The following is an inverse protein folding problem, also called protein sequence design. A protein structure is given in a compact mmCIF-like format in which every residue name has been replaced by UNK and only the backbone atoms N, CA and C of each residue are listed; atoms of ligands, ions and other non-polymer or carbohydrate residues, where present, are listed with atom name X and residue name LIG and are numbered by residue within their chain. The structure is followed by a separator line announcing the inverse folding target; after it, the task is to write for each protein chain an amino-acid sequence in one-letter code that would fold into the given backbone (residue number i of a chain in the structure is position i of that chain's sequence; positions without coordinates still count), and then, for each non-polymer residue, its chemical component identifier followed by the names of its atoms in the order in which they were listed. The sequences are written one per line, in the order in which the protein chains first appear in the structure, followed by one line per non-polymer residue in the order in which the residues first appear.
data_IF_651089117089
#
_entry.id   IF_651089117089
#
_cell.length_a   1.000
_cell.length_b   1.000
_cell.length_c   1.000
_cell.angle_alpha   90.00
_cell.angle_beta   90.00
_cell.angle_gamma   90.00
#
_symmetry.space_group_name_H-M   'P 1'
#
loop_
_entity.id
_entity.type
_entity.pdbx_description
1 polymer ?
#
# COMPACT_ATOMS: atom_id res chain seq x y z
N UNK A 1 -3.47 4.65 -23.10
CA UNK A 1 -3.55 4.47 -21.41
C UNK A 1 -4.46 4.40 -21.14
N UNK A 2 -5.40 3.72 -20.43
CA UNK A 2 -6.85 2.83 -20.25
C UNK A 2 -7.38 2.84 -18.33
N UNK A 3 -7.84 3.50 -18.22
CA UNK A 3 -8.25 3.19 -16.62
C UNK A 3 -9.72 3.10 -16.19
N UNK A 4 -9.84 2.18 -15.57
CA UNK A 4 -11.10 1.83 -14.87
C UNK A 4 -11.49 2.49 -14.28
N UNK A 5 -12.61 2.93 -13.15
CA UNK A 5 -13.58 3.91 -12.48
C UNK A 5 -13.82 3.18 -11.14
N UNK A 6 -13.35 2.65 -10.42
CA UNK A 6 -14.36 2.16 -9.42
C UNK A 6 -14.76 2.78 -8.09
N UNK A 7 -14.06 4.14 -7.59
CA UNK A 7 -13.74 5.05 -7.30
C UNK A 7 -13.68 6.46 -7.76
N UNK A 8 -15.06 7.47 -7.91
CA UNK A 8 -14.91 8.86 -8.30
C UNK A 8 -13.71 9.67 -7.61
N UNK A 9 -13.81 10.60 -7.98
CA UNK A 9 -12.98 11.82 -7.00
C UNK A 9 -14.08 12.24 -6.12
N UNK A 10 -15.69 12.38 -6.51
CA UNK A 10 -16.59 13.00 -5.56
C UNK A 10 -16.64 11.94 -4.45
N UNK A 11 -16.59 10.99 -4.18
CA UNK A 11 -16.47 10.31 -3.30
C UNK A 11 -15.49 9.81 -2.32
N UNK A 12 -14.27 10.35 -2.83
CA UNK A 12 -13.01 10.77 -2.39
C UNK A 12 -13.08 11.89 -1.43
N UNK A 13 -13.75 12.88 -1.95
CA UNK A 13 -13.50 14.09 -1.67
C UNK A 13 -14.96 14.64 -0.42
N UNK A 14 -15.91 13.57 -0.65
CA UNK A 14 -16.78 13.41 0.82
C UNK A 14 -16.28 12.80 1.59
N UNK A 15 -16.17 11.33 1.48
CA UNK A 15 -15.11 10.82 2.36
C UNK A 15 -14.26 11.56 3.12
N UNK A 16 -13.59 12.35 2.36
CA UNK A 16 -12.15 13.45 3.45
C UNK A 16 -12.92 14.05 4.19
N UNK A 17 -14.16 14.68 4.14
CA UNK A 17 -14.56 15.40 4.84
C UNK A 17 -15.10 14.71 5.95
N UNK A 18 -16.07 13.44 5.97
CA UNK A 18 -16.41 12.65 7.09
C UNK A 18 -15.35 12.41 8.04
N UNK A 19 -14.16 12.15 7.46
CA UNK A 19 -12.99 11.63 7.66
C UNK A 19 -12.41 12.87 8.73
N UNK A 20 -12.24 13.76 7.98
CA UNK A 20 -11.44 14.66 9.26
C UNK A 20 -12.41 15.37 10.34
N UNK A 21 -14.14 15.21 10.17
CA UNK A 21 -15.15 15.34 11.13
C UNK A 21 -14.84 14.25 12.16
N UNK A 22 -14.84 13.16 11.74
CA UNK A 22 -14.85 11.87 12.61
C UNK A 22 -13.10 11.45 12.98
N UNK A 23 -11.98 12.71 12.93
CA UNK A 23 -10.74 12.70 13.63
C UNK A 23 -10.28 11.93 13.03
N UNK A 24 -10.40 10.63 11.73
CA UNK A 24 -9.55 9.61 11.33
C UNK A 24 -9.03 9.89 9.96
N UNK A 25 -8.44 10.21 9.24
CA UNK A 25 -8.24 10.38 7.97
C UNK A 25 -7.56 8.54 7.37
N UNK A 26 -8.30 7.94 6.73
CA UNK A 26 -7.64 6.56 6.00
C UNK A 26 -6.64 6.50 5.18
N UNK A 27 -5.66 5.66 4.86
CA UNK A 27 -4.48 5.78 4.07
C UNK A 27 -4.44 6.11 2.46
N UNK A 28 -5.71 6.14 2.16
CA UNK A 28 -5.77 6.61 0.80
C UNK A 28 -5.36 8.20 0.60
N UNK A 29 -5.78 9.03 1.53
CA UNK A 29 -5.46 10.61 1.42
C UNK A 29 -4.35 10.94 1.99
N UNK A 30 -3.33 10.27 2.12
CA UNK A 30 -1.92 9.97 1.84
C UNK A 30 -1.41 10.19 0.41
N UNK A 31 -1.82 9.67 -0.53
CA UNK A 31 -1.73 9.98 -1.63
C UNK A 31 -2.79 10.34 -2.82
N UNK A 32 -3.53 11.03 -2.67
CA UNK A 32 -4.74 12.08 -3.12
C UNK A 32 -4.56 13.05 -4.27
N UNK A 33 -3.96 13.96 -2.85
CA UNK A 33 -3.31 15.46 -3.45
C UNK A 33 -2.10 15.41 -4.00
N UNK A 34 -2.05 16.08 -5.37
CA UNK A 34 -0.69 16.50 -5.68
C UNK A 34 0.45 16.75 -4.44
N UNK A 35 0.25 16.99 -3.65
CA UNK A 35 1.38 17.62 -2.45
C UNK A 35 1.51 16.23 -1.68
N UNK A 36 0.48 15.38 -1.66
CA UNK A 36 0.67 14.58 -1.07
C UNK A 36 1.59 13.17 -1.23
N UNK A 37 1.13 13.17 -2.96
CA UNK A 37 1.97 12.29 -3.72
C UNK A 37 3.35 12.74 -3.72
N UNK A 38 3.66 14.26 -3.65
CA UNK A 38 4.94 14.93 -3.92
C UNK A 38 5.69 14.23 -2.41
N UNK A 39 4.97 14.47 -1.25
CA UNK A 39 5.75 14.02 0.11
C UNK A 39 5.64 12.44 -0.12
N UNK A 40 5.18 12.02 -0.57
CA UNK A 40 5.08 10.43 -0.68
C UNK A 40 6.45 10.00 -1.21
N UNK A 41 6.41 10.64 -2.50
CA UNK A 41 7.67 10.33 -3.76
C UNK A 41 9.08 10.54 -2.81
N UNK A 42 9.03 11.83 -1.98
CA UNK A 42 10.42 12.21 -1.27
C UNK A 42 10.71 11.15 -0.47
N UNK A 43 9.67 10.37 0.04
CA UNK A 43 9.81 9.50 1.35
C UNK A 43 10.59 7.85 0.83
N UNK A 44 9.97 7.91 -0.73
CA UNK A 44 10.00 6.85 -1.43
C UNK A 44 11.48 6.21 -2.15
N UNK A 45 11.83 7.81 -2.05
CA UNK A 45 13.27 8.16 -3.12
C UNK A 45 14.27 7.19 -1.72
N UNK A 46 14.01 7.90 -0.26
CA UNK A 46 14.92 7.85 0.83
C UNK A 46 15.37 5.85 1.23
N UNK A 47 14.05 5.84 1.00
CA UNK A 47 13.55 3.98 1.59
C UNK A 47 14.02 3.09 0.35
N UNK A 48 13.85 3.58 -1.16
CA UNK A 48 14.29 2.67 -1.99
C UNK A 48 15.37 2.03 -2.07
N UNK A 49 16.60 2.19 -1.15
CA UNK A 49 17.78 1.36 -1.41
C UNK A 49 18.24 0.47 -0.91
N UNK A 50 17.46 0.28 0.46
CA UNK A 50 16.89 -0.77 0.79
C UNK A 50 16.23 -2.19 0.25
N UNK A 51 15.31 -2.04 -0.18
CA UNK A 51 14.77 -2.66 -0.99
C UNK A 51 14.97 -3.28 -2.33
N UNK A 52 15.68 -2.59 -2.78
CA UNK A 52 16.68 -2.88 -4.26
C UNK A 52 16.58 -4.50 -4.62
N UNK A 53 17.70 -4.87 -3.64
CA UNK A 53 18.60 -6.09 -3.85
C UNK A 53 16.95 -7.11 -3.18
N UNK A 54 16.27 -6.73 -2.76
CA UNK A 54 15.18 -8.01 -2.40
C UNK A 54 14.43 -8.05 -3.64
N UNK A 55 13.94 -6.41 -4.69
CA UNK A 55 13.53 -6.77 -5.57
C UNK A 55 14.05 -7.37 -6.90
N UNK A 56 15.27 -7.21 -6.97
CA UNK A 56 16.11 -8.13 -7.94
C UNK A 56 15.81 -9.60 -7.73
N UNK A 57 16.25 -9.87 -6.41
CA UNK A 57 16.14 -11.62 -6.12
C UNK A 57 15.07 -11.80 -6.25
N UNK A 58 14.17 -11.05 -6.36
CA UNK A 58 12.59 -11.47 -6.64
C UNK A 58 12.42 -11.89 -8.33
N UNK A 59 12.34 -10.73 -8.57
CA UNK A 59 12.97 -10.36 -10.09
C UNK A 59 13.34 -11.62 -11.13
N UNK A 60 14.56 -12.38 -10.23
CA UNK A 60 14.93 -13.41 -10.67
C UNK A 60 14.53 -14.71 -10.83
N UNK A 61 13.49 -14.66 -9.83
CA UNK A 61 12.89 -15.96 -9.62
C UNK A 61 11.13 -16.06 -9.88
N UNK A 62 10.99 -14.79 -10.31
CA UNK A 62 9.25 -14.90 -10.93
C UNK A 62 8.94 -15.29 -11.65
N UNK A 63 9.76 -15.33 -12.84
CA UNK A 63 9.62 -16.28 -14.03
C UNK A 63 9.81 -17.70 -13.65
N UNK A 64 10.36 -18.48 -13.10
CA UNK A 64 10.45 -19.86 -12.31
C UNK A 64 8.69 -20.02 -11.45
N UNK A 65 8.79 -18.79 -10.54
CA UNK A 65 7.25 -19.30 -10.03
C UNK A 65 6.43 -19.08 -10.67
N UNK A 66 6.11 -18.68 -11.56
CA UNK A 66 5.33 -18.39 -12.70
C UNK A 66 5.39 -19.74 -13.62
N UNK A 67 6.00 -20.30 -13.79
CA UNK A 67 6.29 -21.77 -14.47
C UNK A 67 4.61 -21.98 -15.03
N UNK A 68 4.27 -22.58 -13.97
CA UNK A 68 2.95 -23.09 -14.30
C UNK A 68 1.75 -22.39 -15.12
N UNK A 69 1.77 -20.52 -14.68
CA UNK A 69 1.13 -20.01 -15.92
C UNK A 69 1.54 -20.83 -17.23
N UNK A 70 -0.05 -20.45 -18.65
CA UNK A 70 0.75 -20.29 -19.43
C UNK A 70 1.59 -19.33 -20.13
N UNK A 71 1.21 -18.91 -21.32
CA UNK A 71 2.21 -17.90 -22.12
C UNK A 71 1.55 -16.40 -21.52
N UNK A 72 0.28 -16.36 -21.54
CA UNK A 72 -0.47 -14.90 -20.88
C UNK A 72 -0.43 -14.97 -19.39
N UNK A 73 0.22 -14.15 -19.00
CA UNK A 73 0.52 -13.55 -17.10
C UNK A 73 -0.35 -12.51 -16.75
N UNK A 74 -1.60 -12.47 -16.32
CA UNK A 74 -2.03 -11.28 -15.95
C UNK A 74 -1.31 -10.89 -14.28
N UNK A 75 -0.80 -9.53 -14.12
CA UNK A 75 -0.23 -9.25 -13.27
C UNK A 75 -1.42 -8.34 -12.61
N UNK A 76 -1.94 -8.09 -11.41
CA UNK A 76 -3.14 -7.62 -10.44
C UNK A 76 -2.28 -6.72 -9.40
N UNK A 77 -1.66 -5.86 -9.11
CA UNK A 77 -1.10 -4.86 -7.95
C UNK A 77 -2.17 -4.40 -6.93
N UNK A 78 -1.86 -4.72 -5.93
CA UNK A 78 -3.05 -3.52 -5.10
C UNK A 78 -2.03 -2.76 -4.25
N UNK A 79 -2.43 -1.47 -4.61
CA UNK A 79 -1.70 -0.22 -3.65
C UNK A 79 -0.60 -0.09 -4.82
N UNK A 80 -0.50 0.06 -5.91
CA UNK A 80 0.44 -0.20 -6.90
C UNK A 80 1.30 0.76 -6.85
N UNK A 81 1.03 1.80 -6.34
CA UNK A 81 2.24 3.74 -6.28
C UNK A 81 2.00 3.44 -7.84
N UNK A 82 3.31 4.31 -8.02
CA UNK A 82 3.42 4.58 -9.50
C UNK A 82 4.68 3.17 -9.98
N UNK A 83 3.79 2.17 -9.56
CA UNK A 83 4.41 0.72 -10.51
C UNK A 83 5.89 0.46 -10.50
N UNK A 84 6.86 1.25 -9.78
CA UNK A 84 8.16 1.32 -10.19
C UNK A 84 8.89 -0.09 -9.49
N UNK A 85 8.17 -0.33 -8.23
CA UNK A 85 8.30 -2.11 -7.80
C UNK A 85 7.75 -3.17 -8.89
N UNK A 86 7.20 -2.59 -9.32
CA UNK A 86 6.21 -4.22 -10.17
C UNK A 86 6.73 -3.75 -11.48
N UNK A 87 7.15 -2.89 -12.36
CA UNK A 87 8.09 -2.96 -13.80
C UNK A 87 9.30 -3.95 -13.76
N UNK A 88 9.94 -3.96 -12.05
CA UNK A 88 11.25 -4.85 -12.41
C UNK A 88 10.68 -6.47 -12.46
N UNK A 89 9.36 -6.59 -11.66
CA UNK A 89 8.99 -8.10 -12.20
C UNK A 89 8.01 -8.26 -13.25
N UNK A 90 7.52 -7.08 -13.86
CA UNK A 90 7.19 -7.28 -15.25
C UNK A 90 8.49 -7.59 -16.53
N UNK A 91 9.01 -6.68 -16.05
CA UNK A 91 10.34 -6.84 -17.58
C UNK A 91 10.96 -8.12 -16.62
N UNK A 92 11.21 -8.85 -16.40
CA UNK A 92 11.85 -10.00 -15.79
C UNK A 92 10.76 -11.57 -16.36
N UNK A 93 9.71 -11.23 -16.42
CA UNK A 93 8.24 -11.51 -16.85
C UNK A 93 8.38 -11.73 -17.99
N UNK A 94 8.73 -10.57 -19.16
CA UNK A 94 8.36 -10.37 -20.49
C UNK A 94 9.94 -11.54 -20.91
N UNK A 95 10.70 -10.49 -20.29
CA UNK A 95 12.20 -11.17 -20.72
C UNK A 95 12.27 -13.12 -20.32
N UNK A 96 10.93 -13.64 -19.97
CA UNK A 96 11.14 -14.82 -20.13
C UNK A 96 10.16 -15.14 -20.97
N UNK A 97 10.23 -13.95 -21.83
CA UNK A 97 8.90 -14.70 -23.10
C UNK A 97 7.49 -15.07 -22.48
N UNK A 98 6.96 -13.98 -21.30
CA UNK A 98 5.28 -14.32 -21.18
C UNK A 98 4.77 -13.01 -21.71
N UNK A 99 3.92 -13.36 -21.77
CA UNK A 99 2.46 -12.23 -22.48
C UNK A 99 1.93 -11.78 -21.18
N UNK A 100 2.56 -10.27 -20.52
CA UNK A 100 2.00 -9.86 -19.55
C UNK A 100 1.15 -8.83 -19.81
N UNK A 101 -0.06 -8.69 -19.27
CA UNK A 101 -1.11 -7.60 -18.79
C UNK A 101 -0.99 -6.96 -17.41
N UNK A 102 -0.95 -5.58 -17.29
CA UNK A 102 -0.59 -5.44 -15.97
C UNK A 102 -1.96 -4.41 -15.67
N UNK A 103 -2.40 -5.01 -14.74
CA UNK A 103 -3.75 -4.46 -13.91
C UNK A 103 -3.19 -3.52 -12.53
N UNK A 104 -2.60 -2.20 -12.51
CA UNK A 104 -2.39 -1.63 -11.19
C UNK A 104 -3.79 -1.63 -10.34
N UNK A 105 -3.53 -1.12 -9.37
CA UNK A 105 -5.01 -0.90 -8.75
C UNK A 105 -4.68 -0.07 -7.84
N UNK A 106 -4.89 1.19 -7.51
CA UNK A 106 -4.72 1.63 -6.72
C UNK A 106 -5.59 3.33 -6.07
N UNK A 107 -6.17 4.22 -4.90
CA UNK A 107 -6.76 5.03 -5.19
C UNK A 107 -6.52 6.19 -5.92
N UNK A 108 -5.17 6.48 -6.09
CA UNK A 108 -4.27 7.72 -6.33
C UNK A 108 -4.72 8.04 -8.07
N UNK A 109 -5.41 8.42 -8.83
CA UNK A 109 -5.02 8.74 -10.24
C UNK A 109 -3.99 9.17 -10.71
N UNK A 110 -3.09 9.75 -10.04
CA UNK A 110 -1.77 10.13 -11.04
C UNK A 110 -0.68 8.98 -10.27
N UNK A 111 -0.89 8.35 -9.77
CA UNK A 111 0.34 7.12 -9.39
C UNK A 111 0.20 5.87 -10.68
N UNK A 112 -1.67 5.99 -10.85
CA UNK A 112 -1.75 5.41 -11.68
C UNK A 112 -1.90 5.69 -13.11
N UNK A 113 -1.86 7.01 -13.40
CA UNK A 113 -1.53 7.44 -14.86
C UNK A 113 0.14 6.92 -15.01
N UNK A 114 1.12 7.09 -13.38
CA UNK A 114 2.16 6.86 -13.98
C UNK A 114 2.89 5.64 -14.08
N UNK A 115 2.11 4.41 -13.10
CA UNK A 115 2.26 2.84 -13.11
C UNK A 115 2.21 2.49 -15.01
N UNK A 116 0.53 3.01 -15.14
CA UNK A 116 0.00 2.51 -16.71
C UNK A 116 1.52 3.35 -17.68
N UNK A 117 1.77 4.48 -17.64
CA UNK A 117 2.83 4.92 -18.36
C UNK A 117 4.00 4.44 -18.51
N UNK A 118 4.21 3.98 -17.57
CA UNK A 118 5.77 3.32 -17.05
C UNK A 118 5.87 2.10 -17.52
N UNK A 119 4.92 0.92 -17.45
CA UNK A 119 4.49 -0.14 -17.92
C UNK A 119 4.44 -0.30 -19.83
N UNK A 120 3.72 1.13 -19.94
CA UNK A 120 3.57 1.16 -21.61
C UNK A 120 5.04 1.33 -22.06
N UNK A 121 5.96 1.88 -21.88
CA UNK A 121 7.12 2.60 -22.14
C UNK A 121 8.04 1.05 -21.80
N UNK A 122 7.92 -0.05 -21.38
CA UNK A 122 8.10 -1.26 -21.40
C UNK A 122 7.78 -2.38 -22.28
N UNK A 123 6.48 -1.51 -22.85
CA UNK A 123 5.87 -2.67 -23.79
C UNK A 123 5.00 -3.48 -23.28
N UNK A 124 4.74 -3.46 -22.09
CA UNK A 124 3.87 -4.04 -21.62
C UNK A 124 2.24 -3.51 -21.85
N UNK A 125 1.53 -4.22 -21.98
CA UNK A 125 -0.10 -4.02 -21.98
C UNK A 125 -0.44 -3.63 -20.32
N UNK A 126 -1.07 -2.15 -19.81
CA UNK A 126 -1.75 -1.77 -18.52
C UNK A 126 -3.03 -1.05 -19.36
N UNK A 127 -4.06 -1.96 -17.73
CA UNK A 127 -5.13 -0.81 -17.78
C UNK A 127 -5.22 -0.56 -15.93
N UNK A 128 -5.42 0.60 -15.73
CA UNK A 128 -5.27 0.79 -14.54
C UNK A 128 -6.51 0.59 -13.85
N UNK A 129 -6.99 0.18 -12.55
CA UNK A 129 -8.23 0.13 -12.03
C UNK A 129 -8.29 1.41 -10.60
N UNK A 130 -8.62 2.52 -10.59
CA UNK A 130 -9.17 3.47 -9.85
C UNK A 130 -9.75 2.68 -8.85
N UNK A 131 -9.22 2.33 -7.33
CA UNK A 131 -9.82 1.87 -6.54
C UNK A 131 -9.38 1.70 -4.97
N UNK A 132 -10.48 1.81 -4.50
CA UNK A 132 -10.45 1.94 -2.68
C UNK A 132 -10.10 0.42 -2.19
N UNK A 133 -8.83 0.04 -1.44
CA UNK A 133 -8.47 -1.57 -1.80
C UNK A 133 -9.10 -2.10 -0.06
N UNK A 134 -9.14 -0.95 0.61
CA UNK A 134 -9.73 -1.34 1.94
C UNK A 134 -11.45 -1.87 1.71
N UNK A 135 -11.64 -1.56 0.34
CA UNK A 135 -12.87 -1.78 -0.06
C UNK A 135 -13.04 -3.44 -0.47
N UNK A 136 -13.64 -4.36 0.34
CA UNK A 136 -13.58 -6.15 -0.46
C UNK A 136 -14.54 -6.01 -1.79
N UNK A 137 -15.12 -5.62 -1.59
CA UNK A 137 -16.14 -5.13 -3.50
C UNK A 137 -15.14 -4.72 -3.95
N UNK A 138 -14.36 -3.60 -4.15
CA UNK A 138 -13.19 -3.25 -4.90
C UNK A 138 -12.48 -3.72 -5.28
N UNK A 139 -11.91 -4.79 -4.34
CA UNK A 139 -10.69 -5.65 -4.60
C UNK A 139 -11.04 -6.86 -4.94
N UNK A 140 -12.41 -7.28 -4.57
CA UNK A 140 -13.32 -8.25 -5.54
C UNK A 140 -13.05 -8.30 -7.15
N UNK A 141 -13.81 -7.20 -7.92
CA UNK A 141 -13.43 -6.30 -8.92
C UNK A 141 -12.14 -6.15 -9.71
N UNK A 142 -11.42 -5.86 -8.59
CA UNK A 142 -10.38 -5.54 -9.31
C UNK A 142 -9.75 -6.94 -10.12
N UNK A 143 -9.54 -8.01 -8.78
CA UNK A 143 -9.23 -9.05 -8.94
C UNK A 143 -10.12 -10.21 -10.40
N UNK A 144 -11.13 -9.76 -10.62
CA UNK A 144 -12.04 -10.16 -11.54
C UNK A 144 -11.75 -9.64 -13.07
N UNK A 145 -10.91 -9.00 -13.58
CA UNK A 145 -10.81 -8.44 -14.66
C UNK A 145 -10.27 -9.59 -15.79
N UNK A 146 -9.43 -10.35 -14.69
CA UNK A 146 -9.17 -11.39 -15.48
C UNK A 146 -9.09 -13.12 -14.97
N UNK A 147 -9.28 -14.07 -15.37
CA UNK A 147 -8.87 -15.42 -15.03
C UNK A 147 -7.89 -15.80 -14.84
N UNK A 148 -7.71 -17.21 -14.03
CA UNK A 148 -6.86 -17.69 -13.16
C UNK A 148 -6.31 -18.55 -13.86
N UNK A 149 -4.79 -18.60 -14.05
CA UNK A 149 -3.42 -18.12 -12.79
C UNK A 149 -3.44 -16.77 -13.04
N UNK A 150 -3.28 -16.21 -12.21
CA UNK A 150 -3.10 -14.49 -12.07
C UNK A 150 -1.68 -14.39 -11.15
N UNK A 151 -1.21 -13.57 -11.37
CA UNK A 151 0.36 -12.88 -10.47
C UNK A 151 -0.31 -11.54 -9.61
N UNK A 152 -0.74 -12.22 -8.04
CA UNK A 152 -1.17 -10.76 -7.16
C UNK A 152 0.20 -10.05 -6.82
N UNK A 153 0.09 -8.88 -6.79
CA UNK A 153 1.09 -8.16 -6.04
C UNK A 153 0.44 -7.32 -4.98
N UNK A 154 0.85 -7.04 -3.53
CA UNK A 154 0.71 -6.65 -2.87
C UNK A 154 1.74 -5.58 -1.56
N UNK A 155 2.85 -5.08 -2.33
CA UNK A 155 4.61 -4.84 -2.11
C UNK A 155 4.55 -3.36 -1.85
N UNK A 156 5.59 -3.16 -1.24
CA UNK A 156 6.13 -1.53 -0.96
C UNK A 156 5.26 -1.29 0.81
N UNK A 157 5.69 -2.49 1.48
CA UNK A 157 4.50 -2.30 2.97
C UNK A 157 2.91 -1.82 2.85
N UNK A 158 2.29 -2.03 1.80
CA UNK A 158 1.33 -1.73 1.79
C UNK A 158 -0.03 -2.39 2.82
N UNK A 159 -0.09 -3.62 2.98
CA UNK A 159 -0.26 -4.25 3.98
C UNK A 159 -0.56 -3.64 5.56
N UNK A 160 0.62 -3.24 6.04
CA UNK A 160 1.07 -1.97 7.13
C UNK A 160 0.09 -0.57 7.13
N UNK A 161 -0.58 -0.11 5.95
CA UNK A 161 -1.35 0.72 6.09
C UNK A 161 -2.77 0.52 6.27
N UNK A 162 -2.49 -0.75 6.80
CA UNK A 162 -4.67 -1.07 6.94
C UNK A 162 -4.64 -2.06 8.05
N UNK A 163 -5.79 -2.48 8.59
CA UNK A 163 -5.93 -2.95 9.91
C UNK A 163 -5.17 -4.68 8.73
N UNK A 164 -4.58 -5.49 9.79
CA UNK A 164 -3.90 -6.54 8.92
C UNK A 164 -4.75 -7.85 9.04
N UNK A 165 -5.41 -7.87 9.60
CA UNK A 165 -6.63 -9.24 10.46
C UNK A 165 -7.44 -8.72 8.94
N UNK A 166 -7.87 -7.89 8.85
CA UNK A 166 -9.38 -7.97 7.77
C UNK A 166 -8.57 -7.84 6.28
N UNK A 167 -7.22 -6.93 6.14
CA UNK A 167 -7.09 -6.69 5.03
C UNK A 167 -6.64 -8.06 4.37
N UNK A 168 -5.70 -9.20 5.07
CA UNK A 168 -5.01 -10.44 4.37
C UNK A 168 -6.53 -11.25 3.89
N UNK A 169 -7.61 -11.11 5.18
CA UNK A 169 -8.81 -11.88 4.51
C UNK A 169 -9.03 -11.76 3.13
N UNK A 170 -9.29 -10.02 2.79
CA UNK A 170 -9.89 -9.77 1.68
C UNK A 170 -9.37 -9.95 0.52
N UNK A 171 -7.53 -9.82 0.71
CA UNK A 171 -6.38 -10.54 -0.23
C UNK A 171 -6.82 -11.78 -0.88
N UNK A 172 -6.80 -12.57 0.17
CA UNK A 172 -6.92 -13.74 0.45
C UNK A 172 -8.05 -14.98 -0.62
N UNK A 173 -9.45 -13.07 -0.12
CA UNK A 173 -10.59 -13.76 -0.71
C UNK A 173 -10.62 -14.04 -2.20
N UNK A 174 -9.69 -12.76 -2.46
CA UNK A 174 -9.39 -12.67 -3.89
C UNK A 174 -8.40 -13.82 -5.18
N UNK A 175 -7.09 -14.31 -3.92
CA UNK A 175 -6.48 -15.48 -4.27
C UNK A 175 -7.25 -16.88 -4.85
N UNK A 176 -7.34 -17.19 -5.80
CA UNK A 176 -7.33 -18.26 -6.18
C UNK A 176 -7.10 -19.53 -6.32
N UNK A 177 -7.31 -20.88 -6.55
CA UNK A 177 -6.20 -22.21 -6.72
C UNK A 177 -5.52 -21.68 -8.41
N UNK A 178 -4.50 -21.92 -8.14
CA UNK A 178 -3.78 -22.11 -9.54
C UNK A 178 -2.64 -20.13 -9.41
N UNK A 179 -3.31 -19.64 -8.46
CA UNK A 179 -3.00 -17.86 -8.38
C UNK A 179 -1.78 -18.22 -7.46
N UNK A 180 -0.78 -17.34 -7.70
CA UNK A 180 0.47 -16.35 -6.96
C UNK A 180 0.08 -15.21 -5.98
N UNK A 181 0.34 -14.90 -4.67
CA UNK A 181 0.25 -13.79 -4.34
C UNK A 181 2.15 -13.49 -3.91
N UNK A 182 2.15 -12.14 -4.43
CA UNK A 182 3.39 -12.01 -3.63
C UNK A 182 3.50 -10.65 -2.74
N UNK A 183 3.56 -10.43 -1.41
CA UNK A 183 3.43 -9.56 -0.44
C UNK A 183 4.55 -9.41 0.56
N UNK A 184 4.71 -8.39 0.82
CA UNK A 184 5.41 -7.93 1.92
C UNK A 184 4.86 -6.95 2.84
N UNK A 185 6.34 -6.67 4.06
CA UNK A 185 6.22 -5.87 5.44
C UNK A 185 7.77 -5.38 5.33
N UNK A 186 7.29 -4.53 6.80
CA UNK A 186 8.24 -3.95 7.03
C UNK A 186 8.42 -5.00 8.90
N UNK A 187 9.57 -4.89 9.29
CA UNK A 187 9.48 -6.02 10.05
C UNK A 187 10.10 -5.03 11.53
N UNK A 188 9.53 -5.80 12.82
CA UNK A 188 9.53 -5.11 14.16
C UNK A 188 11.29 -5.31 14.38
N UNK A 189 12.21 -4.72 14.30
CA UNK A 189 13.39 -4.98 14.68
C UNK A 189 13.95 -4.74 16.35
N UNK A 190 13.08 -4.48 17.17
CA UNK A 190 12.87 -4.34 18.44
C UNK A 190 13.82 -2.89 18.51
N UNK A 191 13.83 -2.03 18.20
CA UNK A 191 13.90 -0.86 18.44
C UNK A 191 12.71 0.33 18.14
N UNK A 192 12.27 0.74 18.93
CA UNK A 192 11.03 2.02 18.60
C UNK A 192 11.07 2.27 17.02
N UNK A 193 11.08 3.14 16.31
CA UNK A 193 11.16 3.43 15.17
C UNK A 193 10.91 5.09 15.07
N UNK A 194 11.97 5.83 15.13
CA UNK A 194 12.35 7.13 14.98
C UNK A 194 11.69 8.31 14.23
N UNK A 195 10.93 8.77 13.93
CA UNK A 195 10.82 9.02 12.35
C UNK A 195 11.20 10.47 11.86
N UNK A 196 12.08 10.22 10.40
CA UNK A 196 12.58 11.07 9.96
C UNK A 196 11.93 12.44 9.19
N UNK A 197 11.97 13.47 8.92
CA UNK A 197 11.40 14.80 8.90
C UNK A 197 10.68 14.22 7.48
N UNK A 198 10.99 13.84 6.28
CA UNK A 198 10.49 13.19 5.21
C UNK A 198 9.28 12.15 5.50
N UNK A 199 9.36 11.89 6.49
CA UNK A 199 8.26 10.62 7.83
C UNK A 199 7.72 11.88 7.91
N UNK A 200 7.45 12.38 9.11
CA UNK A 200 6.95 13.79 9.47
C UNK A 200 5.73 14.79 8.06
N UNK A 201 6.53 14.85 7.62
CA UNK A 201 6.24 15.68 6.10
C UNK A 201 5.19 14.77 5.23
N UNK A 202 5.43 13.64 4.90
CA UNK A 202 4.35 13.12 4.49
C UNK A 202 3.33 12.66 5.40
N UNK A 203 3.04 12.15 6.64
CA UNK A 203 2.15 12.52 7.41
C UNK A 203 1.36 13.47 7.59
N UNK A 204 2.02 14.85 7.50
CA UNK A 204 1.85 15.69 7.26
C UNK A 204 0.82 16.53 6.12
N UNK A 205 1.04 15.88 5.05
CA UNK A 205 0.67 16.22 4.07
C UNK A 205 -0.61 16.83 3.73
N UNK A 206 -1.60 15.80 4.07
CA UNK A 206 -3.21 16.05 3.48
C UNK A 206 -3.84 17.01 4.42
N UNK A 207 -3.09 17.69 5.69
CA UNK A 207 -3.56 18.78 6.71
C UNK A 207 -2.91 19.84 5.95
N UNK A 208 -1.95 19.99 5.39
CA UNK A 208 -1.10 20.66 4.70
C UNK A 208 -1.65 21.67 3.13
N UNK A 209 -2.53 20.47 2.59
CA UNK A 209 -3.42 20.43 2.08
C UNK A 209 -4.23 21.43 1.87
N UNK A 210 -4.84 21.25 3.01
CA UNK A 210 -6.08 22.16 4.15
C UNK A 210 -5.64 23.40 4.49
N UNK A 211 -4.47 23.76 4.65
CA UNK A 211 -3.82 25.54 4.86
C UNK A 211 -3.31 25.08 6.36
N UNK A 212 -3.08 24.40 6.55
CA UNK A 212 -2.57 23.64 7.90
C UNK A 212 -0.99 24.00 8.00
N UNK A 213 -0.46 24.50 8.68
CA UNK A 213 1.43 24.93 8.86
C UNK A 213 1.77 23.83 10.28
N UNK A 214 3.46 23.97 10.21
CA UNK A 214 3.92 23.46 11.67
C UNK A 214 3.20 24.30 12.74
N UNK A 215 3.10 25.30 12.55
CA UNK A 215 2.35 25.92 13.69
C UNK A 215 1.41 25.90 14.85
N UNK A 216 0.78 25.01 13.97
CA UNK A 216 -1.11 24.64 14.08
C UNK A 216 -0.83 23.85 14.97
N UNK A 217 0.13 22.59 15.19
CA UNK A 217 0.18 21.71 15.79
C UNK A 217 1.61 20.69 15.87
N UNK A 218 1.58 19.49 15.81
CA UNK A 218 2.87 18.52 16.34
C UNK A 218 2.31 17.27 16.22
N UNK A 219 3.55 16.71 15.17
CA UNK A 219 2.76 15.07 14.86
C UNK A 219 3.72 13.81 15.78
N UNK A 220 3.02 13.18 16.47
CA UNK A 220 3.27 12.72 17.78
C UNK A 220 2.98 11.31 16.60
N UNK A 221 3.88 10.50 16.52
CA UNK A 221 4.35 8.92 16.67
C UNK A 221 4.07 8.01 18.01
N UNK A 222 3.66 7.09 18.20
CA UNK A 222 2.76 6.08 19.07
C UNK A 222 3.04 4.84 18.79
N UNK A 223 4.23 4.03 19.46
CA UNK A 223 4.02 2.45 18.83
C UNK A 223 3.60 1.54 19.98
N UNK A 224 3.05 0.74 19.71
CA UNK A 224 2.57 0.10 20.73
C UNK A 224 2.39 -1.86 20.20
N UNK A 225 2.56 -2.71 21.14
CA UNK A 225 2.22 -3.65 20.90
C UNK A 225 0.67 -3.67 20.53
N UNK A 226 0.14 -4.96 19.63
CA UNK A 226 -0.91 -5.08 19.38
C UNK A 226 -2.06 -6.72 20.35
N UNK A 227 -2.64 -6.56 21.36
CA UNK A 227 -3.11 -7.77 21.71
C UNK A 227 -3.83 -8.79 20.94
N UNK A 228 -3.86 -8.27 19.44
CA UNK A 228 -4.61 -9.32 18.58
C UNK A 228 -3.65 -10.86 18.27
N UNK A 229 -2.41 -9.95 17.96
CA UNK A 229 -1.52 -10.80 17.82
C UNK A 229 0.38 -10.80 18.34
N UNK A 230 0.28 -11.87 18.85
CA UNK A 230 2.00 -11.47 19.68
C UNK A 230 2.97 -11.24 18.35
N UNK A 231 3.62 -10.17 18.34
CA UNK A 231 4.07 -9.82 17.63
C UNK A 231 4.25 -9.19 16.67
N UNK A 232 2.98 -8.58 16.71
CA UNK A 232 2.15 -7.35 16.04
C UNK A 232 2.39 -6.14 16.54
N UNK A 233 2.80 -4.93 15.97
CA UNK A 233 3.16 -3.65 16.16
C UNK A 233 2.40 -3.14 15.83
N UNK A 234 1.58 -1.48 16.42
CA UNK A 234 0.56 -0.61 15.90
C UNK A 234 1.94 0.90 15.83
N UNK A 235 1.81 1.60 15.09
CA UNK A 235 2.65 2.49 15.18
C UNK A 235 1.03 3.55 14.74
N UNK A 236 0.59 4.45 15.36
CA UNK A 236 -0.15 5.33 15.06
C UNK A 236 0.63 6.91 15.00
N UNK A 237 -0.16 7.45 13.81
CA UNK A 237 0.41 8.88 13.88
C UNK A 237 -0.47 10.15 13.79
N UNK A 238 -0.40 10.82 14.90
CA UNK A 238 -1.63 11.75 14.87
C UNK A 238 -0.76 13.19 15.01
N UNK A 239 -1.86 14.36 14.63
CA UNK A 239 -1.63 15.31 14.74
C UNK A 239 -2.20 16.37 16.28
N UNK A 240 -2.14 16.85 17.05
CA UNK A 240 -2.43 16.96 17.80
C UNK A 240 -2.44 18.92 17.95
N UNK A 241 -3.84 19.39 17.91
CA UNK A 241 -3.38 20.79 17.94
C UNK A 241 -2.79 21.70 18.92
N UNK A 242 -2.28 22.60 18.83
CA UNK A 242 -1.77 23.71 19.51
C UNK A 242 -2.71 25.10 19.38
N UNK A 243 -3.57 25.27 19.16
CA UNK A 243 -4.38 26.14 18.99
C UNK A 243 -5.99 25.85 18.87
N UNK A 244 -6.32 26.46 18.92
CA UNK A 244 -8.41 26.42 18.25
C UNK A 244 -7.92 26.56 16.86
N UNK A 245 -8.21 25.63 15.89
CA UNK A 245 -8.85 25.87 14.31
C UNK A 245 -9.29 25.23 13.71
N UNK A 246 -9.47 26.09 12.46
CA UNK A 246 -10.99 26.26 11.53
C UNK A 246 -10.40 26.08 9.85
N UNK A 247 -10.62 24.71 9.72
CA UNK A 247 -10.51 24.35 8.68
C UNK A 247 -11.50 24.25 7.54
N UNK A 248 -11.08 24.74 6.44
CA UNK A 248 -11.86 24.59 4.82
C UNK A 248 -11.94 23.36 4.12
N UNK A 249 -12.99 22.40 4.82
CA UNK A 249 -12.75 21.42 3.69
C UNK A 249 -14.15 21.14 2.88
N UNK A 250 -13.81 20.85 1.39
CA UNK A 250 -14.79 20.85 0.72
C UNK A 250 -16.28 22.49 0.58
N UNK A 251 -15.45 23.38 1.64
CA UNK A 251 -16.76 24.43 1.73
C UNK A 251 -17.22 24.13 3.11
N UNK A 252 -16.75 23.28 3.63
CA UNK A 252 -17.24 23.32 5.13
C UNK A 252 -16.45 23.98 6.40
N UNK A 253 -16.56 24.54 7.23
CA UNK A 253 -15.94 25.00 8.08
C UNK A 253 -15.99 23.72 9.45
N UNK A 254 -14.65 23.16 9.23
CA UNK A 254 -14.56 22.00 10.56
C UNK A 254 -13.89 22.80 11.84
N UNK A 255 -14.24 22.88 12.50
CA UNK A 255 -13.94 23.11 13.63
C UNK A 255 -12.69 22.16 14.66
N UNK A 256 -11.45 22.21 15.22
CA UNK A 256 -10.36 21.36 15.74
C UNK A 256 -10.12 22.39 17.20
N UNK A 257 -10.36 21.70 18.24
CA UNK A 257 -10.22 22.46 20.17
C UNK A 257 -8.71 22.18 19.65
N UNK A 258 -7.65 23.30 20.74
CA UNK A 258 -6.56 23.11 21.03
C UNK A 258 -6.45 21.60 21.83
N UNK A 259 -5.67 21.09 21.49
CA UNK A 259 -5.47 19.93 22.07
C UNK A 259 -5.92 18.80 21.82
N UNK A 260 -7.11 19.33 20.67
CA UNK A 260 -7.63 17.71 19.82
C UNK A 260 -6.51 17.02 19.20
N UNK A 261 -7.05 15.99 19.09
CA UNK A 261 -6.19 15.13 17.96
C UNK A 261 -7.06 14.35 16.85
N UNK A 262 -5.57 14.45 15.86
CA UNK A 262 -6.09 12.99 14.95
C UNK A 262 -5.42 12.22 14.08
N UNK A 263 -6.43 11.23 14.11
CA UNK A 263 -5.55 10.26 13.57
C UNK A 263 -5.03 10.48 12.22
N UNK A 264 -3.79 10.48 11.57
CA UNK A 264 -3.57 10.87 10.45
C UNK A 264 -3.23 9.34 9.58
N UNK A 265 -2.88 8.70 10.15
CA UNK A 265 -2.56 7.33 9.64
C UNK A 265 -2.02 6.19 10.93
N UNK A 266 -2.01 5.17 10.11
CA UNK A 266 -0.89 3.89 11.13
C UNK A 266 -0.36 2.79 10.75
N UNK A 267 0.62 2.66 11.31
CA UNK A 267 1.50 1.09 10.30
C UNK A 267 1.77 0.40 11.49
N UNK A 268 1.27 -1.12 10.82
CA UNK A 268 1.33 -2.36 11.40
C UNK A 268 2.94 -2.83 10.59
N UNK A 269 3.76 -2.91 12.33
CA UNK A 269 4.93 -4.02 11.86
C UNK A 269 4.93 -5.28 12.51
N UNK A 270 5.48 -6.38 12.11
CA UNK A 270 5.66 -7.56 12.26
C UNK A 270 7.23 -8.30 13.13
N UNK A 271 6.78 -8.85 13.98
CA UNK A 271 8.31 -10.19 14.00
C UNK A 271 8.04 -11.21 12.40
N UNK A 272 8.93 -11.31 12.14
CA UNK A 272 8.57 -12.61 10.97
C UNK A 272 7.68 -13.63 11.63
N UNK A 273 7.79 -14.43 12.27
CA UNK A 273 6.71 -15.15 13.01
C UNK A 273 5.30 -14.29 13.26
N UNK A 274 5.27 -13.39 13.44
CA UNK A 274 3.52 -12.99 13.43
C UNK A 274 2.97 -12.48 12.05
N UNK A 275 4.29 -12.17 10.95
CA UNK A 275 3.94 -12.23 9.37
C UNK A 275 3.58 -13.69 9.03
N UNK A 276 4.13 -14.87 9.48
CA UNK A 276 4.04 -16.25 8.69
C UNK A 276 2.46 -16.40 9.27
N UNK A 277 2.64 -16.47 10.42
CA UNK A 277 1.23 -16.87 11.24
C UNK A 277 -0.24 -16.19 10.53
N UNK A 278 0.06 -14.66 10.10
CA UNK A 278 -1.08 -14.02 9.13
C UNK A 278 -1.36 -14.66 8.17
N UNK A 279 -0.34 -14.71 7.42
CA UNK A 279 -0.83 -15.96 6.11
C UNK A 279 -0.90 -16.84 6.35
N UNK A 280 -0.53 -17.73 6.71
CA UNK A 280 -1.13 -19.30 7.14
C UNK A 280 -1.86 -19.56 7.77
N UNK A 281 -2.00 -19.32 9.25
CA UNK A 281 -2.78 -19.52 9.76
C UNK A 281 -4.35 -18.69 9.86
N UNK A 282 -4.30 -16.94 9.53
CA UNK A 282 -4.79 -16.64 10.01
C UNK A 282 -6.06 -16.45 8.47
N UNK A 283 -5.34 -16.30 6.93
CA UNK A 283 -5.70 -16.04 5.95
C UNK A 283 -5.72 -17.67 5.13
N UNK A 284 -5.45 -18.78 5.81
CA UNK A 284 -5.12 -20.11 4.96
C UNK A 284 -4.45 -19.76 3.53
N UNK A 285 -3.69 -18.79 3.31
CA UNK A 285 -2.28 -19.49 2.44
C UNK A 285 -1.44 -20.41 2.52
N UNK A 286 -0.65 -20.42 1.93
CA UNK A 286 0.39 -21.58 2.20
C UNK A 286 1.63 -20.81 1.83
N UNK A 287 2.72 -20.49 2.02
CA UNK A 287 4.14 -19.67 2.21
C UNK A 287 4.81 -20.92 1.37
N UNK A 288 5.10 -20.15 -0.02
CA UNK A 288 6.40 -21.09 -0.81
C UNK A 288 7.50 -20.88 -1.11
N UNK A 289 7.58 -19.33 -0.46
CA UNK A 289 8.89 -18.82 -0.19
C UNK A 289 8.75 -17.59 0.37
N UNK A 290 10.01 -17.33 1.03
CA UNK A 290 10.42 -15.66 1.80
C UNK A 290 11.86 -15.44 1.43
N UNK A 291 11.82 -14.25 1.01
CA UNK A 291 12.70 -13.24 0.52
C UNK A 291 13.09 -12.24 1.43
N UNK A 292 13.96 -12.51 2.48
CA UNK A 292 14.40 -11.28 3.44
C UNK A 292 15.31 -9.84 2.71
N UNK A 293 14.53 -8.92 3.50
CA UNK A 293 15.24 -7.86 2.98
C UNK A 293 17.14 -7.82 3.58
N UNK A 294 17.64 -7.21 2.77
CA UNK A 294 19.68 -7.00 2.96
C UNK A 294 19.88 -6.66 4.78
N UNK A 295 19.04 -5.57 5.29
CA UNK A 295 18.80 -5.23 6.31
C UNK A 295 18.50 -5.78 7.28
N UNK A 296 17.66 -6.96 7.02
CA UNK A 296 16.73 -7.42 8.19
C UNK A 296 15.52 -6.83 8.59
N UNK A 297 15.01 -5.47 8.07
CA UNK A 297 13.97 -4.92 8.36
C UNK A 297 12.57 -4.96 7.58
N UNK A 298 12.99 -6.03 6.52
CA UNK A 298 12.15 -6.29 5.58
C UNK A 298 11.57 -7.43 5.18
N UNK A 299 10.33 -8.15 5.10
CA UNK A 299 10.31 -9.85 4.37
C UNK A 299 9.21 -9.65 3.37
N UNK A 300 9.46 -10.59 2.01
CA UNK A 300 8.55 -10.44 1.16
C UNK A 300 7.85 -12.20 1.19
N UNK A 301 7.17 -12.29 1.27
CA UNK A 301 6.40 -13.93 0.83
C UNK A 301 5.91 -14.18 -0.12
N UNK A 302 5.75 -15.06 -0.63
CA UNK A 302 5.21 -15.68 -1.87
C UNK A 302 4.43 -17.04 -1.33
N UNK A 303 3.02 -16.45 -1.78
CA UNK A 303 2.29 -17.31 -0.91
C UNK A 303 1.33 -17.85 -2.37
N UNK A 304 0.37 -19.11 -2.27
CA UNK A 304 -0.70 -19.36 -3.10
C UNK A 304 -1.51 -20.02 -1.92
N UNK A 305 -2.69 -20.44 -2.55
CA UNK A 305 -4.07 -20.79 -2.04
C UNK A 305 -3.71 -22.21 -1.47
N UNK A 306 -3.79 -22.33 -0.56
CA UNK A 306 -3.67 -23.59 0.42
C UNK A 306 -5.03 -25.07 0.03
#
# INVERSE_FOLDING_TARGET
MNIEVLLTEAEIADEFVESVEARDLPEKFFYWTPQSVKAWQALDAHSGETLRGTWETLANRVAELTKPFGKRTPVISFGAGEGLKDRQLLRALAAAGRDVKYYPVDASQHLLETACSGAEDDDCEAVGIKADISSPMHMVLAADVSEAPRLFLMVGNTLGGFDPMDQIRHVAACVKKGDILIIDTNLHIGEPLLPTEEQKQFVFAPLAGLGLTAEDGTIEFNERPDDRLDGMFLVARRFMASRDLRMQVAGQEVPIARGERILLNFRYLFTAEAFRWLLTEHAGLRVVAEIPGSDGTFLTAVCIKA
#
